data_IF_781200413790
#
_entry.id   IF_781200413790
#
_cell.length_a   1.000
_cell.length_b   1.000
_cell.length_c   1.000
_cell.angle_alpha   90.00
_cell.angle_beta   90.00
_cell.angle_gamma   90.00
#
_symmetry.space_group_name_H-M   'P 1'
#
loop_
_entity.id
_entity.type
_entity.pdbx_description
1 polymer ?
#
# COMPACT_ATOMS: atom_id res chain seq x y z
N UNK A 1 37.43 -18.40 -33.83
CA UNK A 1 36.45 -18.78 -33.17
C UNK A 1 35.51 -20.06 -32.99
N UNK A 2 36.32 -21.03 -32.17
CA UNK A 2 35.98 -22.45 -31.42
C UNK A 2 35.89 -22.66 -29.93
N UNK A 3 36.82 -21.37 -29.49
CA UNK A 3 36.97 -21.61 -27.93
C UNK A 3 36.13 -20.89 -27.05
N UNK A 4 34.74 -19.66 -27.83
CA UNK A 4 34.11 -19.91 -26.97
C UNK A 4 32.57 -20.33 -26.78
N UNK A 5 32.81 -21.31 -27.59
CA UNK A 5 31.40 -21.73 -27.46
C UNK A 5 31.72 -22.90 -26.48
N UNK A 6 32.39 -23.67 -25.75
CA UNK A 6 32.69 -24.78 -24.76
C UNK A 6 32.50 -24.14 -23.53
N UNK A 7 32.82 -22.41 -23.33
CA UNK A 7 32.47 -21.63 -22.15
C UNK A 7 30.64 -21.76 -21.77
N UNK A 8 30.34 -21.94 -22.85
CA UNK A 8 28.49 -21.25 -22.76
C UNK A 8 27.93 -23.00 -22.43
N UNK A 9 28.74 -24.26 -22.50
CA UNK A 9 27.87 -25.64 -22.31
C UNK A 9 28.11 -26.12 -21.09
N UNK A 10 29.32 -25.35 -20.65
CA UNK A 10 29.47 -25.94 -18.73
C UNK A 10 28.66 -25.53 -17.75
N UNK A 11 28.02 -24.41 -18.12
CA UNK A 11 27.19 -23.78 -16.79
C UNK A 11 25.89 -24.10 -17.14
N UNK A 12 25.21 -24.62 -17.90
CA UNK A 12 24.32 -25.08 -17.81
C UNK A 12 23.87 -26.92 -17.21
N UNK A 13 25.03 -27.15 -17.48
CA UNK A 13 24.99 -28.73 -17.00
C UNK A 13 24.72 -28.71 -15.17
N UNK A 14 25.25 -27.63 -15.02
CA UNK A 14 25.49 -27.43 -13.36
C UNK A 14 24.14 -27.21 -12.50
N UNK A 15 22.72 -26.48 -13.64
CA UNK A 15 21.74 -26.12 -13.23
C UNK A 15 20.49 -27.28 -13.29
N UNK A 16 20.97 -28.23 -13.76
CA UNK A 16 20.22 -29.60 -14.03
C UNK A 16 20.19 -30.98 -13.20
N UNK A 17 21.26 -30.45 -12.12
CA UNK A 17 21.66 -31.69 -11.08
C UNK A 17 20.95 -31.33 -9.99
N UNK A 18 20.06 -30.42 -9.45
CA UNK A 18 19.29 -30.55 -7.87
C UNK A 18 18.00 -30.75 -8.13
N UNK A 19 17.38 -31.10 -9.85
CA UNK A 19 16.35 -31.76 -10.10
C UNK A 19 16.53 -33.89 -9.81
N UNK A 20 16.61 -34.13 -8.45
CA UNK A 20 15.83 -35.65 -8.13
C UNK A 20 16.56 -36.13 -7.24
N UNK A 21 16.15 -36.14 -5.95
CA UNK A 21 16.30 -37.17 -5.28
C UNK A 21 14.70 -36.88 -3.85
N UNK A 22 13.53 -37.53 -4.22
CA UNK A 22 12.12 -38.13 -3.47
C UNK A 22 12.25 -38.95 -2.80
N UNK A 23 12.94 -39.33 -1.83
CA UNK A 23 12.34 -40.93 -1.22
C UNK A 23 10.55 -40.96 -1.03
N UNK A 24 9.59 -42.29 -1.32
CA UNK A 24 8.54 -42.40 -1.24
C UNK A 24 8.40 -42.18 0.48
N UNK A 25 7.80 -41.59 0.93
CA UNK A 25 7.44 -41.28 2.17
C UNK A 25 6.11 -42.02 2.38
N UNK A 26 6.24 -43.13 3.55
CA UNK A 26 4.78 -43.96 3.60
C UNK A 26 3.76 -43.20 3.93
N UNK A 27 2.15 -44.08 3.43
CA UNK A 27 1.05 -43.43 4.22
C UNK A 27 0.66 -44.03 5.96
N UNK A 28 0.31 -43.02 6.13
CA UNK A 28 -0.55 -43.49 7.79
C UNK A 28 0.09 -43.97 9.23
N UNK A 29 0.34 -42.81 10.34
CA UNK A 29 -0.41 -42.60 11.32
C UNK A 29 -0.91 -41.26 11.78
N UNK A 30 -2.09 -41.55 12.21
CA UNK A 30 -3.25 -40.44 12.79
C UNK A 30 -2.49 -40.32 14.54
N UNK A 31 -1.73 -38.98 14.75
CA UNK A 31 -1.74 -38.76 16.03
C UNK A 31 -2.92 -38.06 16.05
N UNK A 32 -3.51 -38.02 17.55
CA UNK A 32 -4.44 -36.80 17.75
C UNK A 32 -3.80 -35.37 17.17
N UNK A 33 -4.82 -34.55 16.94
CA UNK A 33 -5.22 -33.15 17.05
C UNK A 33 -5.07 -32.74 18.40
N UNK A 34 -3.91 -31.98 19.61
CA UNK A 34 -4.25 -31.25 20.25
C UNK A 34 -5.32 -30.50 19.76
N UNK A 35 -6.10 -30.02 20.20
CA UNK A 35 -7.40 -28.68 20.22
C UNK A 35 -6.48 -27.71 20.38
N UNK A 36 -6.17 -27.15 19.67
CA UNK A 36 -5.42 -25.68 19.24
C UNK A 36 -6.83 -24.37 19.83
N UNK A 37 -6.60 -24.40 21.37
CA UNK A 37 -7.61 -23.51 21.93
C UNK A 37 -7.93 -22.03 21.32
N UNK A 38 -8.40 -21.56 20.82
CA UNK A 38 -8.44 -20.05 20.14
C UNK A 38 -7.57 -19.08 20.54
N UNK A 39 -6.59 -19.08 20.60
CA UNK A 39 -5.58 -17.71 21.33
C UNK A 39 -6.38 -16.39 21.00
N UNK A 40 -7.69 -16.15 21.46
CA UNK A 40 -7.71 -14.46 21.87
C UNK A 40 -7.03 -14.38 20.32
N UNK A 41 -8.60 -13.70 19.78
CA UNK A 41 -8.46 -12.80 19.08
C UNK A 41 -8.56 -11.18 19.78
N UNK A 42 -7.04 -10.46 19.79
CA UNK A 42 -7.40 -9.64 20.54
C UNK A 42 -8.27 -8.48 19.65
N UNK A 43 -9.07 -7.81 20.55
CA UNK A 43 -10.43 -7.15 19.85
C UNK A 43 -9.01 -5.65 19.76
N UNK A 44 -9.99 -5.20 18.40
CA UNK A 44 -8.70 -4.00 17.96
C UNK A 44 -8.58 -3.09 19.13
N UNK A 45 -7.54 -2.38 19.87
CA UNK A 45 -7.54 -1.52 20.61
C UNK A 45 -7.64 -0.01 19.68
N UNK A 46 -9.32 0.32 19.74
CA UNK A 46 -10.13 1.47 18.86
C UNK A 46 -9.25 2.70 19.75
N UNK A 47 -8.16 3.29 19.30
CA UNK A 47 -7.96 4.69 19.88
C UNK A 47 -9.01 5.62 19.89
N UNK A 48 -9.06 6.77 20.30
CA UNK A 48 -10.12 7.75 20.46
C UNK A 48 -9.82 8.44 19.44
N UNK A 49 -10.94 8.82 18.71
CA UNK A 49 -10.84 9.83 17.26
C UNK A 49 -11.39 10.24 17.68
N UNK A 50 -10.65 11.80 16.81
CA UNK A 50 -10.93 12.91 16.44
C UNK A 50 -11.56 12.93 14.93
N UNK A 51 -12.40 13.91 14.68
CA UNK A 51 -13.12 14.31 13.19
C UNK A 51 -11.97 15.44 12.73
N UNK A 52 -11.82 14.91 11.12
CA UNK A 52 -11.54 16.09 10.06
C UNK A 52 -12.46 16.43 9.21
N UNK A 53 -12.86 17.30 9.32
CA UNK A 53 -13.96 18.11 8.88
C UNK A 53 -13.63 19.28 7.43
N UNK A 54 -13.94 18.66 6.48
CA UNK A 54 -13.57 19.52 5.63
C UNK A 54 -14.75 19.96 4.36
N UNK A 55 -14.64 20.96 3.05
CA UNK A 55 -16.25 21.59 2.67
C UNK A 55 -16.18 20.01 1.72
N UNK A 56 -15.62 19.34 1.48
CA UNK A 56 -15.49 18.28 0.30
C UNK A 56 -15.68 16.37 1.25
N UNK A 57 -15.16 16.60 2.34
CA UNK A 57 -15.37 15.22 3.15
C UNK A 57 -15.25 15.72 4.40
N UNK A 58 -15.55 14.52 5.37
CA UNK A 58 -15.26 14.16 6.61
C UNK A 58 -14.68 12.68 7.20
N UNK A 59 -13.65 12.69 7.52
CA UNK A 59 -13.48 11.46 7.88
C UNK A 59 -13.02 11.37 9.64
N UNK A 60 -12.69 10.51 10.57
CA UNK A 60 -12.66 10.01 11.67
C UNK A 60 -10.95 9.32 12.02
N UNK A 61 -9.75 9.95 12.64
CA UNK A 61 -8.76 9.66 13.13
C UNK A 61 -8.76 9.27 14.19
N UNK A 62 -7.21 8.46 14.47
CA UNK A 62 -6.84 8.43 16.01
C UNK A 62 -6.29 9.87 16.79
N UNK A 63 -6.56 9.77 17.71
CA UNK A 63 -6.42 11.18 18.52
C UNK A 63 -4.37 10.93 18.66
N UNK A 64 -3.92 10.47 18.36
CA UNK A 64 -2.17 10.23 18.61
C UNK A 64 -2.06 10.50 17.51
N UNK A 65 -2.85 10.38 15.88
CA UNK A 65 -2.12 11.18 14.76
C UNK A 65 -2.07 12.49 14.66
N UNK A 66 -1.64 12.60 13.84
CA UNK A 66 -1.49 13.97 13.48
C UNK A 66 -1.92 14.41 12.12
N UNK A 67 -2.80 15.66 11.73
CA UNK A 67 -3.77 15.70 10.90
C UNK A 67 -2.86 16.98 9.96
N UNK A 68 -2.93 17.49 8.76
CA UNK A 68 -2.89 18.68 8.20
C UNK A 68 -3.21 18.48 6.24
N UNK A 69 -3.13 19.91 6.69
CA UNK A 69 -3.93 20.46 5.29
C UNK A 69 -3.08 21.44 4.14
N UNK A 70 -2.40 21.20 2.87
CA UNK A 70 -1.80 21.73 2.28
C UNK A 70 -2.59 21.71 0.88
N UNK A 71 -2.11 23.01 0.06
CA UNK A 71 -2.40 23.40 -1.06
C UNK A 71 -1.13 23.43 -1.83
N UNK A 72 -0.98 22.17 -2.71
CA UNK A 72 0.36 21.67 -3.62
C UNK A 72 0.81 22.60 -4.65
N UNK A 73 -0.86 23.31 -5.06
CA UNK A 73 -0.80 23.76 -6.19
C UNK A 73 -2.58 24.53 -6.67
N UNK A 74 -2.53 25.55 -7.21
CA UNK A 74 -3.70 26.15 -7.60
C UNK A 74 -4.84 24.79 -7.66
N UNK A 75 -4.30 23.98 -8.08
CA UNK A 75 -5.65 23.10 -8.55
C UNK A 75 -5.80 21.51 -7.88
N UNK A 76 -4.67 21.88 -6.86
CA UNK A 76 -4.87 20.85 -5.85
C UNK A 76 -4.90 20.93 -4.77
N UNK A 77 -5.58 20.04 -3.95
CA UNK A 77 -5.41 20.48 -2.47
C UNK A 77 -5.52 18.59 -1.75
N UNK A 78 -4.30 18.93 -1.03
CA UNK A 78 -4.01 17.76 -0.42
C UNK A 78 -4.49 17.83 1.18
N UNK A 79 -5.11 16.65 2.02
CA UNK A 79 -5.22 16.51 3.41
C UNK A 79 -4.56 15.40 3.60
N UNK A 80 -3.52 15.06 4.72
CA UNK A 80 -2.91 14.46 5.08
C UNK A 80 -3.22 13.73 6.55
N UNK A 81 -3.48 12.58 7.18
CA UNK A 81 -3.36 12.03 8.49
C UNK A 81 -2.49 11.07 8.54
N UNK A 82 -1.47 11.01 9.57
CA UNK A 82 -0.26 10.31 9.78
C UNK A 82 -0.07 10.19 11.00
N UNK A 83 0.81 9.05 11.41
CA UNK A 83 1.24 8.42 12.54
C UNK A 83 2.67 8.46 12.29
N UNK A 84 3.76 8.41 13.83
CA UNK A 84 4.91 8.80 13.41
C UNK A 84 5.09 7.57 14.51
N UNK A 85 5.94 6.26 14.41
CA UNK A 85 5.90 4.93 14.89
C UNK A 85 6.80 4.99 16.30
N UNK A 86 7.10 4.64 17.22
CA UNK A 86 7.90 4.91 17.82
C UNK A 86 9.64 4.89 17.65
N UNK A 87 9.56 4.37 17.18
CA UNK A 87 10.85 4.15 16.21
C UNK A 87 11.30 5.07 14.81
N UNK A 88 10.35 6.27 15.10
CA UNK A 88 10.53 6.87 13.51
C UNK A 88 11.45 8.14 14.53
N UNK A 89 12.40 8.39 13.32
CA UNK A 89 13.50 9.69 13.95
C UNK A 89 13.90 10.99 13.02
N UNK A 90 13.50 10.63 11.95
CA UNK A 90 13.75 11.36 10.65
C UNK A 90 12.64 11.76 9.78
N UNK A 91 12.13 12.97 9.22
CA UNK A 91 11.43 13.31 8.88
C UNK A 91 10.94 12.99 7.06
N UNK A 92 12.13 12.49 6.55
CA UNK A 92 12.06 12.71 5.42
C UNK A 92 11.90 11.51 5.26
N UNK A 93 11.68 10.48 5.00
CA UNK A 93 11.30 8.86 5.11
C UNK A 93 10.59 8.04 5.76
N UNK A 94 9.55 7.26 5.74
CA UNK A 94 8.34 6.99 6.34
C UNK A 94 9.02 5.24 6.83
N UNK A 95 9.43 5.03 8.23
CA UNK A 95 9.68 3.74 7.84
C UNK A 95 9.23 3.05 9.38
N UNK A 96 8.20 4.08 9.98
CA UNK A 96 7.92 3.16 11.01
C UNK A 96 6.54 4.32 11.54
N UNK A 97 5.03 3.54 11.24
CA UNK A 97 4.14 4.10 11.23
C UNK A 97 3.17 4.22 10.04
N UNK A 98 2.19 5.46 9.82
CA UNK A 98 1.31 5.51 8.30
C UNK A 98 1.55 6.21 7.94
N UNK A 99 1.01 6.74 6.99
CA UNK A 99 -0.12 8.18 6.26
C UNK A 99 -0.22 7.47 5.34
N UNK A 100 -2.12 7.99 5.50
CA UNK A 100 -2.85 8.74 4.19
C UNK A 100 -2.52 10.33 3.98
N UNK A 101 -2.15 10.15 2.33
CA UNK A 101 -3.24 11.26 1.79
C UNK A 101 -4.17 11.13 1.01
N UNK A 102 -5.31 12.30 1.00
CA UNK A 102 -6.36 12.53 -0.04
C UNK A 102 -5.75 13.87 -0.76
N UNK A 103 -5.62 13.58 -1.91
CA UNK A 103 -5.49 14.73 -2.71
C UNK A 103 -6.60 15.25 -3.42
N UNK A 104 -7.46 16.41 -3.54
CA UNK A 104 -8.61 16.29 -4.67
C UNK A 104 -8.09 17.13 -5.63
N UNK A 105 -8.39 17.09 -7.00
CA UNK A 105 -7.41 17.67 -7.83
C UNK A 105 -9.03 18.99 -8.46
N UNK A 106 -8.77 19.78 -9.35
CA UNK A 106 -9.60 20.36 -9.74
C UNK A 106 -9.22 20.34 -11.62
N UNK A 107 -9.80 19.16 -11.90
CA UNK A 107 -9.41 18.81 -13.10
C UNK A 107 -10.87 18.19 -13.81
N UNK A 108 -10.92 18.16 -15.31
CA UNK A 108 -12.20 17.92 -15.78
C UNK A 108 -12.19 17.28 -16.89
N UNK A 109 -12.58 16.56 -17.51
CA UNK A 109 -12.92 15.39 -18.97
C UNK A 109 -12.93 13.85 -18.25
N UNK A 110 -12.77 13.48 -19.54
CA UNK A 110 -12.97 12.17 -20.04
C UNK A 110 -11.86 11.46 -19.65
N UNK A 111 -12.35 10.06 -18.64
CA UNK A 111 -10.78 9.58 -18.06
C UNK A 111 -9.81 9.80 -17.27
N UNK A 112 -10.20 11.17 -16.68
CA UNK A 112 -9.17 11.77 -15.55
C UNK A 112 -8.37 10.79 -14.68
N UNK A 113 -9.17 10.21 -14.16
CA UNK A 113 -8.52 8.78 -13.29
C UNK A 113 -7.20 8.15 -14.10
N UNK A 114 -7.88 7.84 -15.15
CA UNK A 114 -6.94 6.61 -15.76
C UNK A 114 -5.35 7.63 -16.21
N UNK A 115 -5.90 8.71 -16.70
CA UNK A 115 -4.68 9.66 -17.30
C UNK A 115 -3.56 9.78 -16.14
N UNK A 116 -4.60 9.96 -14.76
CA UNK A 116 -3.32 10.99 -13.55
C UNK A 116 -3.23 9.56 -13.22
N UNK A 117 -3.26 8.21 -13.16
CA UNK A 117 -2.90 7.44 -12.58
C UNK A 117 -1.75 7.09 -13.60
N UNK A 118 -2.41 6.61 -14.82
CA UNK A 118 -0.83 6.42 -15.41
C UNK A 118 0.45 7.46 -15.72
N UNK A 119 0.12 8.78 -15.63
CA UNK A 119 1.17 10.05 -15.62
C UNK A 119 1.93 9.37 -14.33
N UNK A 120 1.13 9.27 -13.00
CA UNK A 120 1.49 9.19 -11.67
C UNK A 120 2.28 7.95 -11.85
N UNK A 121 2.15 6.72 -12.33
CA UNK A 121 2.66 5.52 -12.43
C UNK A 121 3.88 5.95 -13.13
N UNK A 122 4.51 6.12 -14.20
CA UNK A 122 4.98 6.38 -15.01
C UNK A 122 6.37 7.42 -14.23
N UNK A 123 6.13 8.12 -14.03
CA UNK A 123 6.84 9.14 -12.98
C UNK A 123 7.43 8.34 -12.00
N UNK A 124 6.69 7.50 -11.18
CA UNK A 124 7.29 6.34 -10.16
C UNK A 124 8.37 5.81 -10.85
N UNK A 125 7.96 5.41 -11.98
CA UNK A 125 9.20 4.50 -12.90
C UNK A 125 10.17 5.21 -13.10
N UNK A 126 10.18 6.29 -13.43
CA UNK A 126 11.23 7.47 -14.10
C UNK A 126 11.85 7.75 -12.93
N UNK A 127 11.34 8.02 -11.74
CA UNK A 127 11.97 8.58 -10.42
C UNK A 127 12.98 7.75 -9.65
N UNK A 128 11.62 6.65 -9.50
CA UNK A 128 12.31 4.84 -8.78
C UNK A 128 13.43 4.05 -9.28
N UNK A 129 13.33 4.47 -10.21
CA UNK A 129 14.80 3.44 -11.21
C UNK A 129 14.23 2.12 -10.86
N UNK A 130 14.63 1.00 -10.29
CA UNK A 130 14.70 -0.20 -9.83
C UNK A 130 13.93 -0.81 -9.08
N UNK A 131 12.68 -0.38 -8.54
CA UNK A 131 11.92 -0.09 -7.80
C UNK A 131 10.40 -0.83 -8.22
N UNK A 132 9.78 -1.84 -8.11
CA UNK A 132 8.51 -2.73 -8.99
C UNK A 132 7.66 -1.97 -8.46
N UNK A 133 7.14 -1.39 -9.37
CA UNK A 133 5.86 -0.58 -9.30
C UNK A 133 4.63 -1.55 -10.64
N UNK A 134 3.67 -1.80 -9.82
CA UNK A 134 2.95 -2.56 -10.11
C UNK A 134 2.12 -1.68 -11.38
N UNK A 135 1.26 -3.11 -12.44
CA UNK A 135 0.48 -2.22 -13.41
C UNK A 135 -1.29 -1.90 -12.27
N UNK A 136 -1.12 -0.38 -13.12
CA UNK A 136 -2.68 -0.15 -12.97
C UNK A 136 -3.41 -0.73 -13.21
N UNK A 137 -4.03 -1.35 -11.97
CA UNK A 137 -5.30 -2.00 -11.91
C UNK A 137 -7.04 -1.76 -11.08
N UNK A 138 -7.85 -2.46 -11.46
CA UNK A 138 -9.14 -1.57 -10.89
C UNK A 138 -9.03 -2.47 -9.36
N UNK A 139 -9.53 -2.19 -7.86
CA UNK A 139 -10.03 -1.48 -6.60
C UNK A 139 -11.34 -1.32 -6.33
N UNK A 140 -11.58 -1.78 -5.26
CA UNK A 140 -12.59 -0.74 -4.18
C UNK A 140 -11.93 -0.19 -3.21
N UNK A 141 -12.09 0.60 -2.97
CA UNK A 141 -10.87 1.72 -1.55
C UNK A 141 -12.97 2.94 -0.85
N UNK A 142 -12.82 3.02 0.51
CA UNK A 142 -13.80 3.78 0.42
C UNK A 142 -15.09 3.51 -0.17
N UNK A 143 -15.41 2.30 -0.41
CA UNK A 143 -17.08 2.23 -0.98
C UNK A 143 -16.81 3.16 -2.72
N UNK A 144 -15.85 3.27 -2.77
CA UNK A 144 -15.36 3.65 -4.39
C UNK A 144 -15.27 2.77 -5.49
N UNK A 145 -15.33 2.72 -6.47
CA UNK A 145 -14.32 1.73 -7.77
C UNK A 145 -13.02 2.75 -8.18
N UNK A 146 -12.23 2.22 -8.13
CA UNK A 146 -10.80 2.78 -8.31
C UNK A 146 -10.06 2.40 -9.22
N UNK A 147 -8.79 2.92 -9.79
CA UNK A 147 -7.25 2.34 -10.20
C UNK A 147 -6.72 2.21 -9.20
N UNK A 148 -5.74 1.75 -9.31
CA UNK A 148 -4.85 1.54 -8.37
C UNK A 148 -3.28 0.99 -8.39
N UNK A 149 -2.22 1.48 -8.18
CA UNK A 149 -1.07 0.65 -8.19
C UNK A 149 -0.21 0.54 -7.37
N UNK A 150 0.66 0.35 -6.98
CA UNK A 150 1.80 0.27 -5.73
C UNK A 150 3.26 -0.04 -6.37
N UNK A 151 4.09 0.94 -5.46
CA UNK A 151 5.56 1.41 -5.82
C UNK A 151 5.49 2.92 -4.78
N UNK A 152 6.92 3.38 -5.06
CA UNK A 152 7.43 4.51 -4.75
C UNK A 152 8.59 4.61 -3.98
N UNK A 153 9.08 6.12 -4.30
CA UNK A 153 10.74 6.04 -4.10
C UNK A 153 11.64 5.58 -2.16
N UNK A 154 10.29 5.85 -1.49
CA UNK A 154 10.70 5.92 0.42
C UNK A 154 9.74 5.05 0.66
N UNK A 155 9.53 3.97 0.52
CA UNK A 155 8.85 3.17 0.73
C UNK A 155 7.25 2.60 -0.10
N UNK A 156 7.37 1.35 0.05
CA UNK A 156 5.70 1.03 -0.51
C UNK A 156 4.70 1.86 -0.24
N UNK A 157 4.09 2.44 -1.43
CA UNK A 157 2.71 3.19 -0.76
C UNK A 157 1.92 2.49 -2.09
N UNK A 158 0.61 2.85 -1.67
CA UNK A 158 -0.74 2.25 -2.64
C UNK A 158 -1.43 3.59 -2.98
N UNK A 159 -1.57 3.90 -4.16
CA UNK A 159 -2.11 4.92 -4.77
C UNK A 159 -3.11 4.33 -5.22
N UNK A 160 -4.48 5.43 -5.23
CA UNK A 160 -5.81 5.12 -5.37
C UNK A 160 -6.51 6.18 -6.62
N UNK A 161 -7.23 6.11 -7.37
CA UNK A 161 -7.57 7.01 -8.24
C UNK A 161 -9.38 7.06 -8.24
N UNK A 162 -9.88 7.37 -8.31
CA UNK A 162 -11.30 7.56 -8.51
C UNK A 162 -12.24 9.03 -8.58
N UNK A 163 -13.40 9.16 -9.14
CA UNK A 163 -14.26 10.67 -9.19
C UNK A 163 -15.43 10.12 -7.79
N UNK A 164 -15.49 11.60 -7.62
CA UNK A 164 -16.85 11.69 -7.05
C UNK A 164 -17.47 12.91 -7.12
N UNK A 165 -18.82 12.82 -7.80
CA UNK A 165 -19.20 13.99 -8.38
C UNK A 165 -18.06 14.43 -9.33
N UNK A 166 -17.97 13.98 -10.24
CA UNK A 166 -17.06 14.49 -11.58
C UNK A 166 -15.86 15.27 -10.81
N UNK A 167 -15.18 15.00 -9.75
CA UNK A 167 -14.00 15.68 -9.07
C UNK A 167 -12.94 15.01 -8.80
N UNK A 168 -11.84 14.69 -9.61
CA UNK A 168 -10.75 13.78 -9.50
C UNK A 168 -10.43 13.74 -8.08
N UNK A 169 -10.14 12.19 -7.14
CA UNK A 169 -9.39 12.26 -5.78
C UNK A 169 -8.42 11.28 -5.86
N UNK A 170 -6.90 11.61 -5.63
CA UNK A 170 -5.79 10.61 -5.21
C UNK A 170 -5.95 10.12 -3.91
N UNK A 171 -6.29 9.05 -3.82
CA UNK A 171 -5.90 8.81 -2.14
C UNK A 171 -4.34 7.92 -2.10
N UNK A 172 -3.41 8.42 -1.45
CA UNK A 172 -2.48 7.54 -1.06
C UNK A 172 -2.10 7.07 0.31
N UNK A 173 -1.50 6.24 0.23
CA UNK A 173 -1.40 5.29 1.74
C UNK A 173 -0.31 4.32 1.95
N UNK A 174 0.47 4.77 2.84
CA UNK A 174 1.89 3.98 3.42
C UNK A 174 1.56 3.50 4.75
N UNK A 175 2.19 2.49 5.02
CA UNK A 175 2.39 1.58 6.25
C UNK A 175 3.53 0.71 6.31
N UNK A 176 4.07 1.31 7.48
CA UNK A 176 5.63 0.76 7.66
C UNK A 176 5.56 0.88 8.77
N UNK A 177 6.61 -0.70 9.23
CA UNK A 177 7.08 -1.05 10.63
C UNK A 177 7.22 -2.60 11.05
N UNK A 178 7.59 -3.14 12.07
CA UNK A 178 7.74 -4.95 11.56
C UNK A 178 6.50 -5.22 11.67
N UNK A 179 6.06 -6.25 11.28
CA UNK A 179 4.77 -7.33 10.61
C UNK A 179 3.72 -6.73 12.00
N UNK A 180 4.28 -7.06 13.11
CA UNK A 180 3.19 -6.76 14.06
C UNK A 180 2.45 -5.72 14.06
N UNK A 181 3.84 -4.43 14.09
CA UNK A 181 3.81 -3.02 13.93
C UNK A 181 2.15 -2.69 12.98
N UNK A 182 3.06 -3.08 11.65
CA UNK A 182 2.00 -2.63 10.41
C UNK A 182 0.80 -3.42 10.85
N UNK A 183 0.00 -4.20 10.88
CA UNK A 183 -1.16 -5.12 11.38
C UNK A 183 -2.10 -4.16 12.11
N UNK A 184 -1.36 -3.30 13.22
CA UNK A 184 -1.97 -2.16 14.02
C UNK A 184 -1.84 -0.94 13.15
N UNK A 185 -1.29 -0.86 13.18
CA UNK A 185 -1.14 0.59 11.47
C UNK A 185 -1.88 0.55 10.15
N UNK A 186 -2.08 -0.71 9.74
CA UNK A 186 -3.34 -1.31 8.92
C UNK A 186 -4.74 -0.95 9.40
N UNK A 187 -4.73 -1.53 10.66
CA UNK A 187 -5.90 -1.36 11.01
C UNK A 187 -6.49 -0.03 11.33
N UNK A 188 -5.37 0.89 12.03
CA UNK A 188 -5.40 2.58 11.48
C UNK A 188 -6.47 3.23 10.55
N UNK A 189 -5.36 2.49 9.35
CA UNK A 189 -6.11 2.65 8.06
C UNK A 189 -7.58 2.72 7.78
N UNK A 190 -7.66 1.14 8.04
CA UNK A 190 -9.16 0.90 7.79
C UNK A 190 -9.85 1.43 8.62
N UNK A 191 -10.12 1.62 9.85
CA UNK A 191 -11.12 2.10 10.22
C UNK A 191 -11.24 4.00 10.24
N UNK A 192 -9.88 4.97 9.56
CA UNK A 192 -9.57 6.18 8.70
C UNK A 192 -10.95 6.19 7.37
N UNK A 193 -10.62 5.19 6.74
CA UNK A 193 -11.31 4.66 5.43
C UNK A 193 -12.79 4.27 5.84
N UNK A 194 -13.05 3.64 6.36
CA UNK A 194 -14.29 3.11 6.86
C UNK A 194 -15.35 4.31 7.40
N UNK A 195 -14.68 5.62 7.96
CA UNK A 195 -15.12 6.79 8.50
C UNK A 195 -15.26 7.62 7.37
N UNK A 196 -14.47 7.77 6.27
CA UNK A 196 -14.47 8.32 5.38
C UNK A 196 -15.77 8.75 4.54
N UNK A 197 -16.76 9.61 4.74
CA UNK A 197 -17.92 10.05 3.71
C UNK A 197 -17.31 11.22 3.01
N UNK A 198 -17.48 11.17 1.57
CA UNK A 198 -18.13 12.83 0.34
C UNK A 198 -18.81 13.63 0.90
N UNK A 199 -19.15 14.89 0.58
CA UNK A 199 -20.63 15.37 0.47
C UNK A 199 -20.36 16.03 -0.70
#
# INVERSE_FOLDING_TARGET
MKSLLYLILLTIILGLGYLKFAPPSQLSESAPVASANPSSASSPVFLPTRPLKTAFFTLEYPTNATASAVVETPDALTWSVYYWGPTQKAQTELYDGYAITLTRFETAGENVAQTQADSDRQTSIDVCGEEVVTPVTTAVIADQSALTFSGGCLGEASHYYFTVQDILYRLTIMVTGTPEQTSIYQQAVDSILASLTFL
#
